data_IF_109948606734
#
_entry.id   IF_109948606734
#
_cell.length_a   1.000
_cell.length_b   1.000
_cell.length_c   1.000
_cell.angle_alpha   90.00
_cell.angle_beta   90.00
_cell.angle_gamma   90.00
#
_symmetry.space_group_name_H-M   'P 1'
#
loop_
_entity.id
_entity.type
_entity.pdbx_description
1 polymer ?
#
# COMPACT_ATOMS: atom_id res chain seq x y z
N UNK A 1 5.79 27.87 -14.38
CA UNK A 1 5.78 26.53 -14.88
C UNK A 1 5.30 25.62 -13.33
N UNK A 2 4.00 25.53 -12.95
CA UNK A 2 3.29 24.61 -11.87
C UNK A 2 2.80 23.24 -11.92
N UNK A 3 1.98 23.70 -12.98
CA UNK A 3 0.86 22.64 -13.67
C UNK A 3 1.51 20.77 -13.71
N UNK A 4 2.36 20.93 -14.39
CA UNK A 4 3.04 19.86 -14.70
C UNK A 4 3.47 18.54 -13.87
N UNK A 5 4.69 19.37 -12.43
CA UNK A 5 4.86 18.67 -11.26
C UNK A 5 3.71 18.12 -10.44
N UNK A 6 2.78 19.33 -10.43
CA UNK A 6 1.59 19.43 -9.87
C UNK A 6 0.47 17.62 -10.40
N UNK A 7 0.67 18.07 -11.66
CA UNK A 7 -0.09 16.66 -12.50
C UNK A 7 0.68 15.80 -12.09
N UNK A 8 1.92 15.55 -12.10
CA UNK A 8 2.88 13.94 -12.03
C UNK A 8 2.26 13.73 -10.54
N UNK A 9 2.26 14.12 -9.45
CA UNK A 9 2.40 14.24 -7.86
C UNK A 9 0.17 13.56 -7.65
N UNK A 10 -0.49 14.35 -8.72
CA UNK A 10 -2.09 13.87 -8.13
C UNK A 10 -1.55 12.25 -8.92
N UNK A 11 -1.34 12.43 -10.38
CA UNK A 11 -1.54 10.67 -10.99
C UNK A 11 -0.34 10.13 -10.15
N UNK A 12 0.32 9.99 -9.61
CA UNK A 12 1.50 9.20 -8.80
C UNK A 12 0.44 8.60 -7.46
N UNK A 13 -0.21 9.66 -6.81
CA UNK A 13 -1.14 9.54 -5.74
C UNK A 13 -2.43 8.88 -6.27
N UNK A 14 -2.97 9.24 -7.31
CA UNK A 14 -4.13 8.58 -7.76
C UNK A 14 -3.60 6.86 -8.08
N UNK A 15 -2.61 6.70 -9.04
CA UNK A 15 -2.52 5.46 -9.08
C UNK A 15 -1.87 4.49 -8.16
N UNK A 16 -1.34 5.23 -7.05
CA UNK A 16 -0.79 4.21 -6.04
C UNK A 16 -2.25 4.12 -4.86
N UNK A 17 -3.23 4.99 -4.81
CA UNK A 17 -4.62 4.94 -4.24
C UNK A 17 -4.86 3.36 -4.94
N UNK A 18 -5.09 4.16 -6.41
CA UNK A 18 -5.89 3.04 -6.87
C UNK A 18 -5.25 1.49 -6.99
N UNK A 19 -4.68 1.12 -7.21
CA UNK A 19 -3.69 0.09 -6.72
C UNK A 19 -3.98 -1.04 -5.21
N UNK A 20 -3.60 0.15 -4.43
CA UNK A 20 -4.11 -0.10 -3.16
C UNK A 20 -5.39 -0.50 -3.08
N UNK A 21 -6.68 -0.16 -3.12
CA UNK A 21 -7.51 0.08 -3.26
C UNK A 21 -8.24 -1.21 -4.08
N UNK A 22 -7.92 -1.62 -5.30
CA UNK A 22 -8.62 -2.90 -5.76
C UNK A 22 -7.56 -3.89 -5.92
N UNK A 23 -6.75 -4.25 -5.04
CA UNK A 23 -5.12 -4.85 -4.64
C UNK A 23 -6.48 -5.54 -3.34
N UNK A 24 -7.12 -4.53 -2.81
CA UNK A 24 -7.80 -4.63 -1.23
C UNK A 24 -8.87 -5.87 -1.60
N UNK A 25 -9.82 -4.90 -2.41
CA UNK A 25 -11.16 -5.08 -2.75
C UNK A 25 -11.56 -6.37 -3.40
N UNK A 26 -10.22 -6.74 -4.89
CA UNK A 26 -10.68 -7.42 -6.04
C UNK A 26 -9.75 -8.53 -5.44
N UNK A 27 -8.64 -8.00 -5.82
CA UNK A 27 -6.92 -9.28 -6.32
C UNK A 27 -7.19 -10.02 -4.87
N UNK A 28 -7.12 -9.60 -3.43
CA UNK A 28 -7.21 -10.40 -2.23
C UNK A 28 -7.96 -11.28 -2.33
N UNK A 29 -9.07 -11.34 -2.21
CA UNK A 29 -10.39 -12.67 -2.31
C UNK A 29 -10.00 -13.17 -3.48
N UNK A 30 -10.10 -12.62 -3.98
CA UNK A 30 -9.55 -13.47 -5.85
C UNK A 30 -9.09 -14.74 -5.95
N UNK A 31 -8.23 -14.55 -4.98
CA UNK A 31 -7.31 -15.82 -4.53
C UNK A 31 -8.02 -16.93 -3.70
N UNK A 32 -9.15 -16.64 -2.94
CA UNK A 32 -9.74 -17.49 -2.32
C UNK A 32 -11.03 -17.65 -2.70
N UNK A 33 -11.39 -17.25 -4.03
CA UNK A 33 -12.53 -17.69 -4.10
C UNK A 33 -12.80 -18.90 -4.57
N UNK A 34 -14.10 -19.49 -4.73
CA UNK A 34 -14.78 -20.92 -4.92
C UNK A 34 -13.88 -21.09 -6.53
N UNK A 35 -13.81 -20.13 -7.25
CA UNK A 35 -13.49 -20.26 -8.70
C UNK A 35 -12.06 -20.74 -8.92
N UNK A 36 -11.10 -19.71 -7.74
CA UNK A 36 -9.51 -20.00 -8.02
C UNK A 36 -9.20 -21.27 -6.93
N UNK A 37 -10.31 -21.57 -5.96
CA UNK A 37 -9.70 -23.02 -5.20
C UNK A 37 -10.25 -23.94 -6.14
N UNK A 38 -11.19 -24.18 -7.10
CA UNK A 38 -12.06 -25.05 -8.04
C UNK A 38 -10.60 -25.19 -9.11
N UNK A 39 -9.79 -24.54 -9.43
CA UNK A 39 -8.71 -24.56 -10.01
C UNK A 39 -7.21 -26.08 -9.52
N UNK A 40 -7.27 -25.62 -7.92
CA UNK A 40 -6.69 -26.42 -7.22
C UNK A 40 -7.33 -27.95 -6.62
N UNK A 41 -8.86 -28.30 -7.32
CA UNK A 41 -9.29 -29.24 -7.23
C UNK A 41 -10.73 -28.99 -6.10
N UNK A 42 -11.08 -28.18 -5.35
CA UNK A 42 -12.02 -27.38 -5.17
C UNK A 42 -11.95 -26.90 -3.71
N UNK A 43 -12.48 -25.91 -3.31
CA UNK A 43 -12.79 -25.50 -1.58
C UNK A 43 -12.43 -26.40 -0.51
N UNK A 44 -12.66 -27.96 -0.79
CA UNK A 44 -12.55 -28.72 0.23
C UNK A 44 -11.70 -29.52 -0.08
N UNK A 45 -10.92 -29.59 -1.04
CA UNK A 45 -9.56 -30.28 -1.68
C UNK A 45 -8.06 -30.31 -0.52
N UNK A 46 -7.35 -31.00 0.09
CA UNK A 46 -6.72 -30.93 1.30
C UNK A 46 -5.48 -29.52 0.17
N UNK A 47 -4.93 -29.11 0.74
CA UNK A 47 -4.05 -28.18 0.53
C UNK A 47 -4.19 -26.95 -1.17
N UNK A 48 -5.50 -27.26 -1.13
CA UNK A 48 -6.06 -26.42 -2.18
C UNK A 48 -5.79 -24.67 -2.07
N UNK A 49 -6.08 -24.09 -0.49
CA UNK A 49 -5.91 -23.06 0.05
C UNK A 49 -4.24 -22.64 0.53
N UNK A 50 -3.26 -23.60 0.84
CA UNK A 50 -2.20 -23.79 0.29
C UNK A 50 -1.47 -22.97 -0.94
N UNK A 51 -1.75 -23.83 -2.12
CA UNK A 51 -1.81 -23.39 -3.21
C UNK A 51 -2.32 -21.97 -3.46
N UNK A 52 -3.62 -21.79 -3.41
CA UNK A 52 -3.89 -20.23 -3.55
C UNK A 52 -2.95 -19.36 -2.56
N UNK A 53 -2.60 -19.66 -1.05
CA UNK A 53 -1.50 -18.62 -0.51
C UNK A 53 -0.15 -18.24 -1.32
N UNK A 54 0.05 -19.69 -1.85
CA UNK A 54 1.39 -19.61 -2.52
C UNK A 54 1.54 -18.63 -3.67
N UNK A 55 0.27 -18.78 -4.16
CA UNK A 55 0.15 -17.68 -5.88
C UNK A 55 -0.23 -15.98 -5.47
N UNK A 56 -0.63 -16.20 -4.22
CA UNK A 56 -1.34 -15.02 -3.69
C UNK A 56 0.03 -14.35 -3.12
N UNK A 57 1.68 -15.14 -2.53
CA UNK A 57 2.60 -14.45 -2.31
C UNK A 57 3.47 -13.69 -3.37
N UNK A 58 3.32 -14.67 -4.15
CA UNK A 58 3.84 -14.04 -5.42
C UNK A 58 3.34 -12.80 -5.74
N UNK A 59 2.26 -12.47 -6.06
CA UNK A 59 1.38 -11.22 -6.45
C UNK A 59 1.43 -10.32 -5.37
N UNK A 60 1.61 -10.59 -4.05
CA UNK A 60 2.37 -9.37 -3.29
C UNK A 60 3.51 -9.09 -2.90
N UNK A 61 4.33 -10.25 -3.56
CA UNK A 61 6.00 -9.31 -3.89
C UNK A 61 5.71 -8.44 -4.97
N UNK A 62 4.85 -8.61 -5.96
CA UNK A 62 4.84 -7.37 -6.79
C UNK A 62 3.68 -6.05 -6.65
N UNK A 63 3.37 -6.54 -5.91
CA UNK A 63 2.02 -5.31 -5.37
C UNK A 63 3.27 -4.50 -4.12
N UNK A 64 3.89 -4.93 -3.33
CA UNK A 64 5.20 -4.36 -2.35
C UNK A 64 6.52 -3.43 -3.42
N UNK A 65 6.57 -4.26 -4.32
CA UNK A 65 7.45 -3.58 -5.33
C UNK A 65 6.51 -2.19 -6.31
N UNK A 66 5.55 -2.14 -6.44
CA UNK A 66 4.92 -0.99 -6.32
C UNK A 66 4.55 0.05 -5.47
N UNK A 67 4.61 -0.50 -4.39
CA UNK A 67 4.55 0.52 -3.24
C UNK A 67 5.88 1.30 -3.28
N UNK A 68 7.00 0.27 -3.52
CA UNK A 68 8.46 1.56 -3.38
C UNK A 68 8.61 1.89 -4.30
N UNK A 69 8.04 1.86 -5.77
CA UNK A 69 8.15 2.60 -7.14
C UNK A 69 7.28 4.07 -6.44
N UNK A 70 5.87 4.14 -6.27
CA UNK A 70 5.50 5.14 -5.81
C UNK A 70 5.83 6.15 -4.75
N UNK A 71 5.96 5.06 -3.82
CA UNK A 71 6.97 5.75 -2.90
C UNK A 71 8.01 6.66 -3.01
N UNK A 72 9.19 5.76 -3.50
CA UNK A 72 10.04 6.47 -4.87
C UNK A 72 9.89 7.91 -5.39
N UNK A 73 8.63 7.80 -6.11
CA UNK A 73 8.67 8.96 -6.67
C UNK A 73 7.75 9.94 -6.16
N UNK A 74 6.97 9.50 -5.23
CA UNK A 74 6.28 10.51 -4.54
C UNK A 74 7.52 11.57 -3.80
N UNK A 75 8.64 10.64 -2.85
CA UNK A 75 9.75 11.76 -2.04
C UNK A 75 10.86 12.60 -3.44
N UNK A 76 10.74 11.87 -4.36
CA UNK A 76 11.68 12.70 -5.26
C UNK A 76 10.71 14.08 -5.71
N UNK A 77 9.44 13.94 -6.44
CA UNK A 77 8.21 14.96 -6.46
C UNK A 77 8.40 15.61 -5.14
N UNK A 78 8.33 15.33 -3.77
CA UNK A 78 8.24 16.51 -2.79
C UNK A 78 9.77 16.53 -2.51
N UNK A 79 11.00 16.47 -2.75
CA UNK A 79 12.04 17.26 -2.79
C UNK A 79 12.82 18.34 -3.93
N UNK A 80 11.51 17.90 -5.01
CA UNK A 80 11.50 18.31 -6.80
C UNK A 80 10.60 19.83 -5.84
N UNK A 81 9.24 19.55 -5.76
CA UNK A 81 8.55 20.49 -5.12
C UNK A 81 9.15 21.42 -3.95
N UNK A 82 9.84 21.50 -3.40
CA UNK A 82 11.03 21.97 -2.40
C UNK A 82 11.50 22.75 -2.55
N UNK A 83 12.65 22.44 -3.56
CA UNK A 83 14.38 22.73 -4.28
C UNK A 83 13.72 23.82 -5.76
N UNK A 84 12.80 23.50 -6.37
CA UNK A 84 12.55 24.58 -7.33
C UNK A 84 11.60 25.48 -7.00
N UNK A 85 10.27 25.31 -6.07
CA UNK A 85 9.60 26.27 -5.71
C UNK A 85 9.85 27.24 -4.51
N UNK A 86 11.23 26.65 -3.91
CA UNK A 86 12.01 27.47 -2.47
C UNK A 86 10.93 27.57 -1.33
N UNK A 87 9.46 26.47 -1.32
CA UNK A 87 8.15 26.12 -0.51
C UNK A 87 9.00 25.11 0.58
N UNK A 88 8.59 25.83 1.74
CA UNK A 88 8.65 25.00 2.88
C UNK A 88 7.78 23.47 2.30
N UNK A 89 8.46 22.85 2.94
CA UNK A 89 7.90 21.18 2.95
C UNK A 89 6.78 21.19 3.97
N UNK A 90 5.37 20.53 3.59
CA UNK A 90 4.11 21.07 4.62
C UNK A 90 4.22 19.50 4.97
N UNK A 91 4.63 20.39 6.86
CA UNK A 91 4.40 19.43 7.70
C UNK A 91 4.09 17.67 7.68
N UNK A 92 2.10 17.80 7.31
CA UNK A 92 1.59 16.73 7.76
C UNK A 92 1.71 15.83 6.31
N UNK A 93 1.57 16.85 4.75
CA UNK A 93 1.68 16.08 3.93
C UNK A 93 2.97 14.54 3.98
N UNK A 94 4.00 15.61 4.17
CA UNK A 94 5.47 15.18 4.68
C UNK A 94 5.64 14.28 5.31
N UNK A 95 5.19 14.16 6.32
CA UNK A 95 4.74 12.90 7.71
C UNK A 95 3.98 11.89 7.01
N UNK A 96 3.11 12.74 6.58
CA UNK A 96 2.33 11.33 5.71
C UNK A 96 2.48 10.27 4.65
N UNK A 97 3.39 10.88 3.46
CA UNK A 97 4.26 10.22 2.96
C UNK A 97 4.91 9.31 3.13
N UNK A 98 5.74 9.91 4.35
CA UNK A 98 6.89 9.21 4.81
C UNK A 98 6.22 8.11 5.82
N UNK A 99 5.60 8.62 6.62
CA UNK A 99 4.93 7.23 7.35
C UNK A 99 4.24 6.06 6.57
N UNK A 100 3.64 6.35 5.31
CA UNK A 100 3.03 5.12 4.07
C UNK A 100 4.74 4.29 3.47
N UNK A 101 5.38 5.41 2.71
CA UNK A 101 6.50 4.73 2.65
C UNK A 101 7.30 3.76 3.54
N UNK A 102 6.92 4.11 5.18
CA UNK A 102 8.20 3.26 6.74
C UNK A 102 7.18 2.12 5.97
N UNK A 103 5.55 2.68 6.32
CA UNK A 103 4.95 1.15 6.31
C UNK A 103 4.86 0.52 5.00
N UNK A 104 4.96 0.67 3.77
CA UNK A 104 5.20 -0.22 2.42
C UNK A 104 6.22 -0.78 2.77
N UNK A 105 7.42 -0.37 3.21
CA UNK A 105 8.97 -0.71 3.32
C UNK A 105 8.77 -1.90 4.26
N UNK A 106 7.80 -2.11 5.56
CA UNK A 106 8.36 -2.62 6.61
C UNK A 106 7.13 -4.23 6.46
N UNK A 107 6.17 -4.14 5.48
CA UNK A 107 5.23 -4.84 4.99
C UNK A 107 6.17 -5.64 4.01
N UNK A 108 6.99 -5.05 3.44
CA UNK A 108 7.52 -6.19 2.14
C UNK A 108 8.47 -7.21 2.67
N UNK A 109 9.37 -6.07 3.46
CA UNK A 109 11.09 -6.43 4.00
C UNK A 109 10.58 -7.26 4.97
N UNK A 110 9.95 -7.37 6.04
CA UNK A 110 9.70 -7.79 7.15
C UNK A 110 8.17 -8.73 7.34
N UNK A 111 7.15 -7.93 7.03
CA UNK A 111 5.54 -8.76 7.32
C UNK A 111 5.60 -10.06 6.42
N UNK A 112 5.86 -9.72 5.07
CA UNK A 112 6.10 -10.51 4.02
C UNK A 112 6.92 -11.97 4.09
N UNK A 113 7.88 -12.03 4.56
CA UNK A 113 8.75 -12.75 4.90
C UNK A 113 8.69 -14.22 5.85
N UNK A 114 7.90 -12.66 7.34
CA UNK A 114 7.64 -13.79 8.08
C UNK A 114 6.03 -14.50 8.21
N UNK A 115 5.26 -13.93 7.41
CA UNK A 115 4.11 -14.73 6.80
C UNK A 115 4.47 -15.88 5.86
N UNK A 116 5.37 -16.13 4.96
CA UNK A 116 6.04 -16.89 3.89
C UNK A 116 6.70 -18.18 4.85
N UNK A 117 7.37 -17.80 5.95
CA UNK A 117 7.89 -19.10 7.02
C UNK A 117 6.85 -19.60 7.88
N UNK A 118 5.88 -18.78 8.42
CA UNK A 118 4.67 -19.53 8.88
C UNK A 118 3.89 -20.01 8.34
N UNK A 119 3.22 -19.82 6.71
CA UNK A 119 3.31 -20.11 6.06
C UNK A 119 3.13 -21.49 5.25
N UNK A 120 4.96 -21.64 5.40
CA UNK A 120 6.02 -22.83 4.89
C UNK A 120 5.49 -23.84 6.24
N UNK A 121 5.92 -23.28 7.43
CA UNK A 121 5.53 -24.79 8.15
C UNK A 121 4.06 -24.82 8.59
N UNK A 122 3.24 -24.28 8.30
CA UNK A 122 1.75 -24.90 8.69
C UNK A 122 1.50 -25.80 7.96
N UNK A 123 2.13 -26.08 6.36
CA UNK A 123 2.21 -26.75 5.49
C UNK A 123 2.93 -27.90 5.23
N UNK A 124 3.98 -27.70 6.10
CA UNK A 124 5.35 -29.02 6.17
C UNK A 124 5.06 -29.93 6.87
N UNK A 125 4.85 -31.12 5.84
CA UNK A 125 4.63 -33.08 6.23
C UNK A 125 5.49 -33.40 7.27
N UNK A 126 6.74 -32.39 7.14
CA UNK A 126 8.10 -32.90 7.92
C UNK A 126 7.50 -32.73 9.37
N UNK A 127 6.99 -31.58 9.82
CA UNK A 127 6.82 -31.40 11.15
C UNK A 127 6.05 -31.82 12.14
N UNK A 128 6.29 -31.95 13.41
CA UNK A 128 5.25 -32.71 14.00
C UNK A 128 4.15 -31.37 13.95
N UNK A 129 3.01 -32.08 14.28
CA UNK A 129 1.13 -32.25 14.33
C UNK A 129 0.95 -30.87 15.61
N UNK A 130 1.54 -30.43 16.47
CA UNK A 130 1.94 -29.72 17.41
C UNK A 130 2.88 -28.64 16.72
N UNK A 131 3.69 -28.17 15.76
CA UNK A 131 4.38 -27.46 15.34
C UNK A 131 4.07 -26.44 14.45
N UNK A 132 3.16 -27.04 13.20
CA UNK A 132 2.03 -27.07 12.46
C UNK A 132 0.85 -26.35 12.94
N UNK A 133 0.18 -26.65 14.44
CA UNK A 133 -0.60 -26.22 15.04
C UNK A 133 -0.15 -24.42 15.61
N UNK A 134 1.15 -24.34 15.76
CA UNK A 134 1.69 -23.43 16.77
C UNK A 134 2.03 -22.46 15.52
N UNK A 135 2.66 -22.35 14.08
CA UNK A 135 2.71 -21.90 13.20
C UNK A 135 1.09 -21.10 12.80
N UNK A 136 0.36 -22.26 12.28
CA UNK A 136 -1.09 -22.08 11.79
C UNK A 136 -1.53 -20.95 12.85
N UNK A 137 -1.45 -20.67 13.89
CA UNK A 137 -1.95 -19.92 15.00
C UNK A 137 -1.63 -18.42 15.02
N UNK A 138 0.27 -18.67 14.82
CA UNK A 138 0.91 -17.51 14.82
C UNK A 138 0.92 -16.77 12.84
N UNK A 139 0.20 -17.75 11.95
CA UNK A 139 0.29 -17.15 10.89
C UNK A 139 -1.13 -16.97 11.10
N UNK A 140 -2.48 -17.24 11.03
CA UNK A 140 -3.40 -16.59 11.38
C UNK A 140 -3.70 -14.78 11.86
N UNK A 141 -2.48 -14.87 12.94
CA UNK A 141 -2.45 -13.10 13.90
C UNK A 141 -2.07 -11.92 13.08
N UNK A 142 -0.61 -13.12 12.39
CA UNK A 142 0.30 -11.93 11.49
C UNK A 142 -0.50 -11.69 10.18
N UNK A 143 -1.59 -12.52 9.72
CA UNK A 143 -1.94 -12.41 8.64
C UNK A 143 -3.07 -11.13 8.78
N UNK A 144 -3.90 -10.91 10.37
CA UNK A 144 -4.87 -10.21 10.69
C UNK A 144 -4.12 -8.69 10.82
N UNK A 145 -2.41 -8.79 10.85
CA UNK A 145 -2.13 -7.76 11.36
C UNK A 145 -1.40 -7.60 10.09
N UNK A 146 -1.19 -7.93 9.05
CA UNK A 146 -0.89 -7.65 7.60
C UNK A 146 -2.15 -7.08 7.15
N UNK A 147 -3.65 -7.43 7.15
CA UNK A 147 -5.07 -7.13 6.68
C UNK A 147 -5.03 -5.56 7.30
N UNK A 148 -4.79 -5.47 8.54
CA UNK A 148 -4.78 -4.37 9.32
C UNK A 148 -3.60 -2.93 9.18
N UNK A 149 -2.96 -3.67 8.25
CA UNK A 149 -1.83 -2.86 7.86
C UNK A 149 -2.10 -2.54 6.34
N UNK A 150 -2.53 -3.11 5.77
CA UNK A 150 -3.06 -3.03 4.28
C UNK A 150 -4.43 -1.99 4.74
N UNK A 151 -4.29 -2.06 5.03
CA UNK A 151 -6.26 -1.22 5.30
C UNK A 151 -5.83 0.08 5.73
N UNK A 152 -4.84 0.47 6.88
CA UNK A 152 -3.92 1.34 7.06
C UNK A 152 -3.56 2.28 6.24
N UNK A 153 -2.53 1.78 5.54
CA UNK A 153 -1.96 2.43 4.06
C UNK A 153 -2.86 2.54 2.70
N UNK A 154 -3.90 1.55 2.91
CA UNK A 154 -5.14 2.02 1.81
C UNK A 154 -5.68 3.18 1.83
N UNK A 155 -6.13 3.38 3.56
CA UNK A 155 -6.95 4.95 4.00
C UNK A 155 -5.58 5.82 4.55
N UNK A 156 -4.29 6.03 4.67
CA UNK A 156 -3.37 6.81 4.43
C UNK A 156 -3.05 7.30 2.71
N UNK A 157 -3.30 6.63 1.70
CA UNK A 157 -3.08 6.80 0.40
C UNK A 157 -4.30 7.14 0.30
N UNK A 158 -5.42 7.35 0.68
CA UNK A 158 -6.39 8.48 0.24
C UNK A 158 -6.22 9.72 0.73
N UNK A 159 -5.77 9.76 1.69
CA UNK A 159 -5.68 11.09 2.87
C UNK A 159 -4.72 11.82 2.39
N UNK A 160 -3.63 10.81 1.69
CA UNK A 160 -2.68 11.76 0.89
C UNK A 160 -3.20 12.47 -0.50
N UNK A 161 -3.74 11.26 -1.25
CA UNK A 161 -4.13 11.87 -1.95
C UNK A 161 -5.19 13.09 -2.07
N UNK A 162 -6.18 13.07 -1.40
CA UNK A 162 -7.02 14.53 -0.77
C UNK A 162 -6.18 15.52 -0.10
N UNK A 163 -5.40 15.37 0.27
CA UNK A 163 -4.22 16.27 0.29
C UNK A 163 -3.70 17.20 -0.66
N UNK A 164 -3.19 16.54 -1.56
CA UNK A 164 -2.40 16.68 -2.41
C UNK A 164 -3.85 17.22 -3.74
N UNK A 165 -4.90 16.55 -3.20
CA UNK A 165 -5.80 17.35 -4.63
C UNK A 165 -6.51 18.89 -3.72
N UNK A 166 -6.74 18.74 -2.43
CA UNK A 166 -6.90 20.09 -1.59
C UNK A 166 -6.30 21.30 -1.73
N UNK A 167 -4.77 20.68 -1.67
CA UNK A 167 -3.79 22.02 -1.72
C UNK A 167 -3.79 22.73 -3.28
N UNK A 168 -4.39 22.28 -3.90
CA UNK A 168 -4.67 22.80 -5.62
C UNK A 168 -5.58 23.73 -5.05
N UNK A 169 -6.84 23.59 -4.44
CA UNK A 169 -7.91 24.62 -4.40
C UNK A 169 -7.97 25.70 -3.05
N UNK A 170 -6.73 25.78 -2.85
CA UNK A 170 -6.62 27.18 -1.49
C UNK A 170 -5.73 27.87 -1.97
N UNK A 171 -4.89 27.65 -2.89
CA UNK A 171 -3.74 28.73 -3.60
C UNK A 171 -4.57 29.56 -4.39
N UNK A 172 -5.21 28.87 -5.11
CA UNK A 172 -6.30 29.75 -6.78
C UNK A 172 -7.49 30.69 -5.92
N UNK A 173 -7.59 30.70 -4.28
CA UNK A 173 -8.74 31.35 -3.92
C UNK A 173 -8.34 32.31 -3.12
N UNK A 174 -6.79 32.64 -3.34
CA UNK A 174 -6.14 33.95 -3.10
C UNK A 174 -6.73 35.21 -3.81
N UNK A 175 -7.98 35.65 -3.96
CA UNK A 175 -8.21 36.87 -4.42
C UNK A 175 -6.83 37.90 -4.53
N UNK A 176 -6.77 37.85 -5.06
CA UNK A 176 -5.26 38.70 -5.64
C UNK A 176 -6.42 40.29 -5.02
N UNK A 177 -6.03 40.88 -3.96
CA UNK A 177 -6.82 41.98 -3.43
C UNK A 177 -6.71 43.52 -4.42
N UNK A 178 -7.76 43.85 -5.26
CA UNK A 178 -7.15 45.05 -5.96
C UNK A 178 -6.89 46.46 -4.88
N UNK A 179 -7.15 46.34 -3.50
CA UNK A 179 -6.98 47.42 -2.91
C UNK A 179 -5.76 47.41 -2.43
N UNK A 180 -4.50 46.93 -2.79
CA UNK A 180 -2.97 46.71 -2.31
C UNK A 180 -2.31 47.48 -2.83
N UNK A 181 -3.19 48.78 -3.75
CA UNK A 181 -2.45 50.28 -4.17
C UNK A 181 -2.83 51.24 -3.54
N UNK A 182 -2.07 52.21 -3.11
CA UNK A 182 -2.34 53.30 -2.54
C UNK A 182 -3.00 52.99 -0.76
N UNK A 183 -2.01 53.81 0.36
CA UNK A 183 -1.56 55.00 0.18
C UNK A 183 -0.01 54.84 1.06
#
# INVERSE_FOLDING_TARGET
MTGLLRFIGLVNAAVWFGAALFFTIAVGPAFFSDEMLAIFGSAQAPYSRAWAGLVAMVVLKRYFLWHYVCAAIGLVHLLAEAAYLGRPLARWRTGLLLGIAVLGLSGGLWMQPKLKELHTAKYNPQLKAEERAQAGVSFAVWHGVSQATNLLMTAGLLAFLWLSASHNSSEQRRPVSPFLYKA
#
